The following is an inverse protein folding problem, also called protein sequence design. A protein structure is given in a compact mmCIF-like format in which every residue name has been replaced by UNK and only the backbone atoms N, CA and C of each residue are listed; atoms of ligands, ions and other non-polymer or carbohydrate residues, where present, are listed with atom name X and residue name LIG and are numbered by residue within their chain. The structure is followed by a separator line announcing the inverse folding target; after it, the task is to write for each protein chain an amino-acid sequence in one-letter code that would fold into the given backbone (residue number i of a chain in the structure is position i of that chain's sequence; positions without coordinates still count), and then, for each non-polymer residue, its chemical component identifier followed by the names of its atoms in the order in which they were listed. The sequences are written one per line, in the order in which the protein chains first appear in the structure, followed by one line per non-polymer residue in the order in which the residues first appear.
data_IF_191291656377
#
_entry.id   IF_191291656377
#
_cell.length_a   1.000
_cell.length_b   1.000
_cell.length_c   1.000
_cell.angle_alpha   90.00
_cell.angle_beta   90.00
_cell.angle_gamma   90.00
#
_symmetry.space_group_name_H-M   'P 1'
#
loop_
_entity.id
_entity.type
_entity.pdbx_description
1 polymer ?
#
# COMPACT_ATOMS: atom_id res chain seq x y z
N UNK A 1 2.37 -32.96 -12.12
CA UNK A 1 2.84 -31.75 -13.24
C UNK A 1 3.80 -31.97 -12.61
N UNK A 2 5.04 -31.60 -13.15
CA UNK A 2 6.38 -31.45 -12.57
C UNK A 2 6.87 -30.36 -12.46
N UNK A 3 6.82 -29.65 -11.46
CA UNK A 3 7.27 -28.00 -10.99
C UNK A 3 8.29 -27.55 -11.04
N UNK A 4 8.80 -27.18 -12.10
CA UNK A 4 10.56 -27.39 -12.33
C UNK A 4 10.65 -25.75 -11.59
N UNK A 5 11.79 -25.93 -10.29
CA UNK A 5 11.93 -24.97 -9.15
C UNK A 5 13.39 -24.11 -9.79
N UNK A 6 13.81 -23.13 -9.67
CA UNK A 6 14.99 -22.57 -10.35
C UNK A 6 15.54 -21.53 -9.22
N UNK A 7 16.53 -22.15 -8.70
CA UNK A 7 17.19 -21.30 -7.43
C UNK A 7 18.18 -20.21 -7.97
N UNK A 8 17.58 -19.15 -7.02
CA UNK A 8 18.07 -17.60 -7.60
C UNK A 8 19.70 -17.63 -7.11
N UNK A 9 20.57 -18.17 -7.81
CA UNK A 9 22.03 -17.95 -7.77
C UNK A 9 22.48 -16.61 -7.62
N UNK A 10 21.59 -15.33 -7.89
CA UNK A 10 21.95 -14.00 -7.94
C UNK A 10 21.18 -13.09 -6.78
N UNK A 11 20.83 -14.08 -5.91
CA UNK A 11 20.15 -13.10 -4.32
C UNK A 11 21.40 -12.44 -4.00
N UNK A 12 20.58 -11.27 -3.82
CA UNK A 12 21.44 -10.46 -2.63
C UNK A 12 21.58 -11.09 -1.27
N UNK A 13 22.42 -11.01 -0.77
CA UNK A 13 22.58 -12.00 0.97
C UNK A 13 23.20 -10.48 1.82
N UNK A 14 23.54 -9.52 1.31
CA UNK A 14 23.66 -8.10 2.01
C UNK A 14 22.71 -7.86 2.53
N UNK A 15 23.63 -6.99 3.52
CA UNK A 15 22.55 -6.04 4.44
C UNK A 15 21.49 -5.26 3.46
N UNK A 16 20.42 -5.22 4.15
CA UNK A 16 19.41 -4.10 3.93
C UNK A 16 20.03 -2.23 3.83
N UNK A 17 20.50 -1.96 2.67
CA UNK A 17 21.27 -0.62 2.31
C UNK A 17 20.36 0.28 2.92
N UNK A 18 20.93 1.67 3.09
CA UNK A 18 20.71 2.80 3.63
C UNK A 18 19.83 3.71 2.85
N UNK A 19 19.94 3.30 1.11
CA UNK A 19 19.00 3.78 0.41
C UNK A 19 17.74 3.03 0.28
N UNK A 20 17.79 1.65 0.52
CA UNK A 20 16.25 1.13 0.55
C UNK A 20 15.70 0.94 1.47
N UNK A 21 16.54 1.43 3.29
CA UNK A 21 15.74 1.67 4.27
C UNK A 21 15.11 3.54 4.55
N UNK A 22 15.38 4.04 2.93
CA UNK A 22 15.35 5.24 2.99
C UNK A 22 13.71 5.54 2.49
N UNK A 23 13.41 4.52 1.31
CA UNK A 23 12.18 4.36 0.71
C UNK A 23 11.32 3.42 1.50
N UNK A 24 11.81 2.01 2.07
CA UNK A 24 11.13 1.37 2.61
C UNK A 24 11.84 1.31 4.42
N UNK A 25 11.16 2.05 5.17
CA UNK A 25 11.69 1.71 7.09
C UNK A 25 10.50 1.03 7.63
N UNK A 26 10.82 0.99 8.30
CA UNK A 26 9.94 0.66 9.55
C UNK A 26 9.15 1.91 9.89
N UNK A 27 9.19 2.94 9.97
CA UNK A 27 8.96 4.01 9.76
C UNK A 27 8.06 4.73 9.15
N UNK A 28 8.21 4.73 8.07
CA UNK A 28 7.38 4.81 6.96
C UNK A 28 6.40 4.32 6.31
N UNK A 29 6.45 3.16 7.05
CA UNK A 29 5.55 1.73 7.50
C UNK A 29 4.42 2.18 8.20
N UNK A 30 4.70 2.22 9.50
CA UNK A 30 3.86 2.96 10.54
C UNK A 30 3.02 3.81 10.12
N UNK A 31 3.86 5.08 9.74
CA UNK A 31 3.72 6.37 9.15
C UNK A 31 2.51 5.97 8.53
N UNK A 32 2.27 5.39 7.23
CA UNK A 32 1.77 4.47 6.06
C UNK A 32 0.07 3.93 6.76
N UNK A 33 0.52 3.39 7.54
CA UNK A 33 -0.71 2.54 8.47
C UNK A 33 -1.12 3.79 9.41
N UNK A 34 -1.11 4.52 10.26
CA UNK A 34 -1.66 5.23 10.89
C UNK A 34 -2.20 5.71 10.42
N UNK A 35 -1.93 6.53 8.88
CA UNK A 35 -3.01 7.16 8.07
C UNK A 35 -3.59 6.69 7.37
N UNK A 36 -3.70 5.31 7.27
CA UNK A 36 -4.74 4.54 6.08
C UNK A 36 -5.74 4.28 7.30
N UNK A 37 -5.27 4.23 8.59
CA UNK A 37 -6.44 3.81 9.39
C UNK A 37 -7.17 5.04 9.57
N UNK A 38 -7.48 6.06 9.21
CA UNK A 38 -8.09 6.83 9.45
C UNK A 38 -8.80 7.00 8.54
N UNK A 39 -8.84 6.56 7.15
CA UNK A 39 -9.81 6.50 5.51
C UNK A 39 -10.87 6.41 5.97
N UNK A 40 -12.17 6.99 5.59
CA UNK A 40 -13.13 6.51 5.84
C UNK A 40 -13.48 5.07 4.94
N UNK A 41 -13.95 3.76 5.91
CA UNK A 41 -14.47 2.47 5.32
C UNK A 41 -13.28 1.85 5.81
N UNK A 42 -11.92 2.45 6.41
CA UNK A 42 -11.26 1.39 6.81
C UNK A 42 -11.74 0.66 7.90
N UNK A 43 -11.61 -0.55 7.69
CA UNK A 43 -11.72 -1.92 8.49
C UNK A 43 -10.61 -3.20 8.69
N UNK A 44 -10.30 -3.60 9.87
CA UNK A 44 -9.11 -4.42 10.13
C UNK A 44 -9.85 -5.69 8.98
N UNK A 45 -9.40 -6.32 7.93
CA UNK A 45 -9.73 -7.57 6.84
C UNK A 45 -8.89 -8.57 7.59
N UNK A 46 -9.61 -9.69 7.47
CA UNK A 46 -9.30 -11.51 8.16
C UNK A 46 -8.00 -11.64 7.69
N UNK A 47 -7.32 -12.58 8.79
CA UNK A 47 -6.30 -13.51 8.13
C UNK A 47 -6.19 -14.71 8.56
N UNK A 48 -6.66 -15.69 7.56
CA UNK A 48 -7.31 -17.30 7.85
C UNK A 48 -6.14 -18.10 7.99
N UNK A 49 -5.76 -19.13 8.97
CA UNK A 49 -4.89 -20.11 8.97
C UNK A 49 -5.47 -21.30 8.09
N UNK A 50 -4.69 -21.73 7.05
CA UNK A 50 -5.04 -22.65 6.47
C UNK A 50 -4.27 -24.14 6.68
N UNK A 51 -4.93 -24.34 7.80
CA UNK A 51 -3.68 -25.54 8.45
C UNK A 51 -4.00 -27.13 7.40
N UNK A 52 -5.07 -27.36 7.00
CA UNK A 52 -4.88 -28.55 6.25
C UNK A 52 -4.19 -28.27 4.86
N UNK A 53 -4.21 -27.55 4.06
CA UNK A 53 -3.39 -27.41 3.15
C UNK A 53 -1.70 -27.26 3.33
N UNK A 54 -1.74 -26.33 4.56
CA UNK A 54 -0.31 -26.22 5.07
C UNK A 54 0.57 -28.19 5.44
N UNK A 55 -0.74 -28.91 6.09
CA UNK A 55 -0.40 -29.98 5.99
C UNK A 55 -0.36 -31.13 4.75
N UNK A 56 -0.91 -31.44 3.87
CA UNK A 56 -0.97 -31.47 2.37
C UNK A 56 0.07 -31.26 1.83
N UNK A 57 0.46 -29.96 2.09
CA UNK A 57 1.88 -29.42 0.66
C UNK A 57 3.33 -29.94 2.10
N UNK A 58 2.92 -30.30 3.20
CA UNK A 58 4.08 -30.42 4.29
C UNK A 58 4.78 -29.05 4.59
N UNK A 59 4.35 -27.84 4.94
CA UNK A 59 4.64 -26.59 4.94
C UNK A 59 4.15 -26.43 6.56
N UNK A 60 5.47 -25.99 7.54
CA UNK A 60 4.67 -25.57 8.80
C UNK A 60 3.08 -24.55 8.83
N UNK A 61 3.16 -23.25 8.04
CA UNK A 61 1.39 -22.82 8.62
C UNK A 61 1.23 -21.86 6.79
N UNK A 62 0.24 -21.81 6.32
CA UNK A 62 0.02 -21.26 5.94
C UNK A 62 -1.12 -19.96 5.84
N UNK A 63 -0.85 -19.06 6.14
CA UNK A 63 -2.18 -17.89 5.87
C UNK A 63 -2.56 -17.03 4.78
N UNK A 64 -3.75 -17.01 4.83
CA UNK A 64 -4.44 -16.23 3.44
C UNK A 64 -4.85 -14.83 4.71
N UNK A 65 -4.41 -14.08 3.97
CA UNK A 65 -4.98 -12.15 4.14
C UNK A 65 -5.98 -11.43 3.09
N UNK A 66 -7.19 -11.75 3.75
CA UNK A 66 -8.45 -11.84 2.60
C UNK A 66 -8.69 -10.59 2.38
N UNK A 67 -8.46 -9.82 1.49
CA UNK A 67 -8.38 -8.04 1.39
C UNK A 67 -10.04 -8.37 0.53
N UNK A 68 -10.95 -9.30 -0.11
CA UNK A 68 -11.77 -8.72 -0.76
C UNK A 68 -12.79 -8.06 -0.12
N UNK A 69 -12.88 -7.86 1.30
CA UNK A 69 -13.44 -6.44 1.60
C UNK A 69 -13.13 -5.40 1.52
N UNK A 70 -12.01 -5.16 1.18
CA UNK A 70 -10.66 -3.84 1.58
C UNK A 70 -11.66 -2.67 0.54
N UNK A 71 -12.37 -1.96 1.44
CA UNK A 71 -12.86 -0.53 1.09
C UNK A 71 -14.16 -0.32 -0.32
N UNK A 72 -14.32 -1.79 -0.44
CA UNK A 72 -15.30 -1.96 -1.02
C UNK A 72 -14.91 -2.68 -2.96
N UNK A 73 -13.56 -2.21 -3.09
CA UNK A 73 -12.59 -2.45 -4.07
C UNK A 73 -12.05 -3.58 -4.19
N UNK A 74 -12.40 -4.80 -3.38
CA UNK A 74 -12.21 -6.50 -3.16
C UNK A 74 -10.55 -6.04 -3.73
N UNK A 75 -9.71 -5.29 -3.21
CA UNK A 75 -8.11 -5.70 -3.48
C UNK A 75 -7.57 -5.04 -2.69
N UNK A 76 -6.29 -5.34 -2.01
CA UNK A 76 -4.94 -4.63 -1.37
C UNK A 76 -4.59 -3.29 -2.26
N UNK A 77 -4.79 -3.42 -3.34
CA UNK A 77 -4.30 -2.36 -4.66
C UNK A 77 -5.13 -0.48 -3.96
N UNK A 78 -5.89 -0.75 -3.36
CA UNK A 78 -6.39 0.56 -2.59
C UNK A 78 -5.48 1.20 -1.53
N UNK A 79 -5.02 0.15 -0.94
CA UNK A 79 -4.19 0.59 0.28
C UNK A 79 -2.65 1.89 -0.40
N UNK A 80 -2.24 1.35 -1.11
CA UNK A 80 -0.53 1.70 -2.25
C UNK A 80 -0.94 2.58 -2.98
N UNK A 81 -1.77 2.35 -3.88
CA UNK A 81 -2.22 3.46 -5.10
C UNK A 81 -2.60 4.97 -4.68
N UNK A 82 -3.74 4.80 -3.60
CA UNK A 82 -4.47 6.22 -2.64
C UNK A 82 -3.24 6.53 -1.82
N UNK A 83 -2.71 6.02 -1.50
CA UNK A 83 -1.48 6.45 -0.51
C UNK A 83 0.07 7.13 -1.11
N UNK A 84 0.01 6.80 -2.15
CA UNK A 84 0.99 7.15 -2.93
C UNK A 84 0.64 8.24 -3.70
N UNK A 85 -0.82 8.44 -4.63
CA UNK A 85 -1.31 9.78 -4.91
C UNK A 85 -1.28 11.18 -3.60
N UNK A 86 -1.80 10.20 -2.27
CA UNK A 86 -1.89 11.16 -1.32
C UNK A 86 -0.45 11.82 -0.86
N UNK A 87 0.44 10.75 -1.02
CA UNK A 87 1.30 11.78 -0.31
C UNK A 87 2.42 12.33 -1.53
N UNK A 88 2.00 12.72 -2.47
CA UNK A 88 2.61 13.12 -3.95
C UNK A 88 1.82 14.71 -3.61
N UNK A 89 0.26 14.35 -3.55
CA UNK A 89 -0.41 15.84 -3.49
C UNK A 89 0.26 16.44 -1.97
N UNK A 90 0.01 15.93 -0.82
CA UNK A 90 0.86 16.63 0.41
C UNK A 90 2.09 17.15 0.01
N UNK A 91 2.96 16.62 -0.27
CA UNK A 91 4.27 17.24 -0.79
C UNK A 91 4.31 18.05 -1.77
N UNK A 92 3.94 18.22 -2.39
CA UNK A 92 3.50 19.03 -3.72
C UNK A 92 2.74 20.60 -2.99
N UNK A 93 1.77 20.12 -2.48
CA UNK A 93 0.90 21.77 -1.40
C UNK A 93 2.25 22.22 -0.50
N UNK A 94 2.91 21.71 0.22
CA UNK A 94 3.74 21.82 1.20
C UNK A 94 4.96 22.86 0.32
N UNK A 95 5.37 22.47 -0.40
CA UNK A 95 6.37 22.83 -1.36
C UNK A 95 5.53 24.14 -2.06
N UNK A 96 4.16 24.45 -2.56
CA UNK A 96 3.36 25.39 -3.03
C UNK A 96 3.17 26.50 -1.48
N UNK A 97 3.01 26.18 -0.64
CA UNK A 97 2.45 26.70 0.51
C UNK A 97 2.53 27.06 1.51
N UNK A 98 3.68 25.94 2.19
CA UNK A 98 4.58 25.74 3.46
C UNK A 98 4.01 24.82 4.64
N UNK A 99 5.06 24.35 5.28
CA UNK A 99 5.10 23.12 6.36
C UNK A 99 3.85 22.88 7.01
N UNK A 100 2.78 23.90 7.09
CA UNK A 100 1.55 23.65 7.68
C UNK A 100 0.59 22.83 7.30
N UNK A 101 0.51 22.52 5.80
CA UNK A 101 -0.34 21.13 5.21
C UNK A 101 -0.44 20.59 6.00
N UNK A 102 -1.45 19.71 6.43
CA UNK A 102 -1.77 18.07 7.02
C UNK A 102 -2.76 17.20 6.03
N UNK A 103 -2.25 15.76 6.44
CA UNK A 103 -2.76 15.32 5.65
C UNK A 103 -4.74 15.20 6.16
N UNK A 104 -4.98 15.43 7.27
CA UNK A 104 -6.17 15.75 7.73
C UNK A 104 -6.98 16.97 6.93
N UNK A 105 -5.97 17.74 6.69
CA UNK A 105 -6.82 19.30 5.88
C UNK A 105 -6.91 18.93 4.62
N UNK A 106 -5.59 18.34 3.81
CA UNK A 106 -6.44 17.77 2.29
C UNK A 106 -7.63 16.77 2.39
N UNK A 107 -7.86 15.91 3.68
CA UNK A 107 -9.09 14.87 3.34
C UNK A 107 -10.45 15.88 3.87
N UNK A 108 -10.24 17.09 4.47
CA UNK A 108 -11.15 18.23 4.48
C UNK A 108 -11.69 18.61 3.11
N UNK A 109 -10.60 18.42 2.22
CA UNK A 109 -10.90 19.50 1.01
C UNK A 109 -10.46 20.64 0.75
N UNK A 110 -9.82 21.37 2.08
CA UNK A 110 -8.86 22.56 2.32
C UNK A 110 -8.43 23.32 1.28
N UNK A 111 -7.98 22.48 0.52
CA UNK A 111 -6.79 22.56 -0.85
C UNK A 111 -7.40 22.38 -2.45
N UNK A 112 -8.95 22.47 -1.91
CA UNK A 112 -9.53 21.98 -3.38
C UNK A 112 -9.26 22.28 -4.48
N UNK A 113 -8.67 23.80 -4.57
CA UNK A 113 -8.55 24.70 -5.86
C UNK A 113 -6.76 24.73 -6.15
N UNK A 114 -6.02 24.17 -5.29
CA UNK A 114 -4.97 23.78 -5.92
C UNK A 114 -4.65 22.40 -6.19
N UNK A 115 -5.40 21.40 -5.41
CA UNK A 115 -5.31 20.03 -6.03
C UNK A 115 -6.14 19.86 -7.37
N UNK A 116 -7.12 20.43 -7.65
CA UNK A 116 -7.72 20.62 -9.24
C UNK A 116 -6.97 20.72 -10.52
N UNK A 117 -5.19 21.39 -10.19
CA UNK A 117 -5.00 21.36 -10.92
C UNK A 117 -3.72 20.66 -11.19
N UNK A 118 -4.14 19.48 -10.62
CA UNK A 118 -2.88 17.80 -11.12
C UNK A 118 -4.01 17.12 -11.36
N UNK A 119 -3.82 15.99 -12.38
CA UNK A 119 -4.46 15.16 -13.52
C UNK A 119 -3.66 13.60 -12.73
N UNK A 120 -4.51 12.92 -12.47
CA UNK A 120 -3.62 11.96 -11.74
C UNK A 120 -3.96 10.23 -13.04
N UNK A 121 -2.85 10.07 -13.33
CA UNK A 121 -3.33 9.11 -15.11
C UNK A 121 -2.79 7.59 -13.91
N UNK A 122 -3.36 6.42 -14.60
CA UNK A 122 -2.37 5.13 -14.32
C UNK A 122 -2.96 3.98 -15.38
N UNK A 123 -2.31 3.40 -15.69
CA UNK A 123 -1.98 2.27 -16.96
C UNK A 123 -2.72 1.03 -15.94
N UNK A 124 -3.13 0.39 -16.21
CA UNK A 124 -4.24 -0.76 -15.67
C UNK A 124 -4.76 -1.71 -16.19
N UNK A 125 -5.58 -2.62 -15.53
CA UNK A 125 -6.41 -3.27 -16.62
C UNK A 125 -8.14 -3.76 -15.56
N UNK A 126 -8.00 -2.68 -14.09
CA UNK A 126 -8.83 -2.80 -13.27
C UNK A 126 -9.10 -2.68 -11.32
N UNK A 127 -8.35 -3.42 -10.63
CA UNK A 127 -8.20 -2.41 -8.97
C UNK A 127 -7.39 -1.96 -8.93
N UNK A 128 -6.11 -1.45 -9.80
CA UNK A 128 -4.98 -0.29 -9.79
C UNK A 128 -5.90 0.54 -10.03
N UNK A 129 -6.30 0.44 -11.27
CA UNK A 129 -7.02 2.14 -11.43
C UNK A 129 -8.29 2.50 -10.71
N UNK A 130 -9.33 1.76 -10.00
CA UNK A 130 -10.13 1.75 -8.91
C UNK A 130 -10.19 2.57 -7.80
N UNK A 131 -8.39 2.27 -7.60
CA UNK A 131 -7.67 2.73 -6.64
C UNK A 131 -7.50 3.85 -6.09
N UNK A 132 -6.88 4.44 -7.59
CA UNK A 132 -6.14 5.47 -7.91
C UNK A 132 -7.58 6.90 -8.50
#
# INVERSE_FOLDING_TARGET
MLTEHFHNTQKDTGHYSNDLRYVLSLQNTIAAFEEIKTWEGYAKTPLHSLDSLASDIGVKNIYYKDESSRFGLGSFKALGGTYGVLKFIHHALKKEIGDEVSMKDIHAGKYSEQISKYTVTTATDGNHGRSV
#
